data_IF_567459566051
#
_entry.id   IF_567459566051
#
_cell.length_a   1.000
_cell.length_b   1.000
_cell.length_c   1.000
_cell.angle_alpha   90.00
_cell.angle_beta   90.00
_cell.angle_gamma   90.00
#
_symmetry.space_group_name_H-M   'P 1'
#
loop_
_entity.id
_entity.type
_entity.pdbx_description
1 polymer ?
#
# COMPACT_ATOMS: atom_id res chain seq x y z
N UNK A 1 15.06 -12.71 -7.73
CA UNK A 1 15.26 -12.41 -6.09
C UNK A 1 14.42 -13.09 -5.30
N UNK A 2 14.77 -13.19 -4.13
CA UNK A 2 13.52 -13.86 -3.10
C UNK A 2 13.11 -12.69 -2.34
N UNK A 3 11.85 -12.26 -2.35
CA UNK A 3 11.24 -11.32 -1.54
C UNK A 3 10.80 -11.66 -0.27
N UNK A 4 12.13 -10.62 0.23
CA UNK A 4 12.43 -11.12 2.25
C UNK A 4 10.88 -10.77 2.33
N UNK A 5 9.83 -11.42 3.46
CA UNK A 5 8.87 -11.35 4.42
C UNK A 5 8.99 -10.76 5.30
N UNK A 6 8.19 -9.75 5.29
CA UNK A 6 8.13 -8.66 5.99
C UNK A 6 8.01 -9.76 7.40
N UNK A 7 8.19 -8.82 8.73
CA UNK A 7 8.11 -9.87 10.03
C UNK A 7 6.83 -9.09 10.30
N UNK A 8 5.84 -9.70 11.07
CA UNK A 8 4.84 -9.43 11.83
C UNK A 8 4.66 -10.14 13.26
N UNK A 9 4.87 -9.06 14.65
CA UNK A 9 4.69 -9.41 15.94
C UNK A 9 3.16 -9.35 16.41
N UNK A 10 2.94 -10.66 16.43
CA UNK A 10 1.41 -10.73 17.31
C UNK A 10 1.65 -10.74 18.67
N UNK A 11 0.69 -9.89 19.18
CA UNK A 11 1.33 -10.03 20.77
C UNK A 11 0.45 -11.00 21.53
N UNK A 12 0.57 -11.20 22.35
CA UNK A 12 0.18 -12.25 23.47
C UNK A 12 -1.07 -11.98 23.47
N UNK A 13 -1.96 -13.63 23.25
CA UNK A 13 -3.21 -13.76 23.63
C UNK A 13 -3.99 -13.79 22.30
N UNK A 14 -3.71 -13.12 21.20
CA UNK A 14 -4.38 -13.41 19.77
C UNK A 14 -3.67 -14.71 19.15
N UNK A 15 -4.50 -15.80 19.84
CA UNK A 15 -4.09 -17.59 18.96
C UNK A 15 -4.34 -17.89 17.98
N UNK A 16 -5.53 -17.24 17.37
CA UNK A 16 -5.49 -17.35 15.96
C UNK A 16 -6.26 -16.27 15.13
N UNK A 17 -5.59 -16.52 13.64
CA UNK A 17 -5.70 -15.23 12.69
C UNK A 17 -7.45 -15.62 11.58
N UNK A 18 -8.03 -14.91 11.33
CA UNK A 18 -9.11 -15.79 10.97
C UNK A 18 -9.09 -16.29 9.16
N UNK A 19 -9.41 -17.99 9.39
CA UNK A 19 -8.46 -18.79 8.62
C UNK A 19 -8.71 -18.73 7.33
N UNK A 20 -10.00 -17.63 6.71
CA UNK A 20 -9.78 -17.11 5.45
C UNK A 20 -8.34 -16.33 5.07
N UNK A 21 -8.77 -15.55 6.19
CA UNK A 21 -7.20 -14.51 5.76
C UNK A 21 -5.52 -14.99 6.34
N UNK A 22 -6.01 -15.87 6.87
CA UNK A 22 -4.86 -16.35 7.26
C UNK A 22 -4.06 -17.05 5.90
N UNK A 23 -4.84 -17.99 5.62
CA UNK A 23 -4.55 -18.92 3.87
C UNK A 23 -3.93 -18.10 3.29
N UNK A 24 -4.24 -16.92 2.60
CA UNK A 24 -3.89 -15.63 1.99
C UNK A 24 -2.61 -15.12 2.41
N UNK A 25 -2.27 -14.65 3.26
CA UNK A 25 -1.35 -13.77 4.31
C UNK A 25 -0.32 -14.78 4.62
N UNK A 26 -0.16 -16.11 4.84
CA UNK A 26 1.18 -16.72 5.46
C UNK A 26 1.92 -16.62 4.32
N UNK A 27 1.51 -16.98 2.73
CA UNK A 27 2.22 -16.34 1.86
C UNK A 27 3.67 -15.40 1.44
N UNK A 28 2.74 -13.96 1.79
CA UNK A 28 3.41 -12.65 2.27
C UNK A 28 3.89 -12.26 3.35
N UNK A 29 3.43 -12.51 4.45
CA UNK A 29 4.52 -12.00 5.75
C UNK A 29 4.93 -13.15 6.50
N UNK A 30 5.89 -13.26 7.52
CA UNK A 30 6.27 -14.46 8.47
C UNK A 30 5.73 -13.57 10.00
N UNK A 31 5.06 -14.59 10.55
CA UNK A 31 4.12 -14.14 11.96
C UNK A 31 5.62 -14.38 12.71
N UNK A 32 5.38 -14.06 13.99
CA UNK A 32 6.47 -14.05 15.35
C UNK A 32 5.35 -13.84 16.21
N UNK A 33 5.27 -14.86 17.57
CA UNK A 33 5.13 -14.77 18.53
C UNK A 33 5.46 -14.72 19.85
N UNK A 34 6.99 -14.72 19.48
CA UNK A 34 8.12 -14.79 20.82
C UNK A 34 8.77 -13.75 20.59
N UNK A 35 8.76 -13.09 21.25
CA UNK A 35 9.83 -11.50 21.05
C UNK A 35 11.02 -12.02 22.16
N UNK A 36 12.05 -12.42 21.69
CA UNK A 36 12.92 -12.57 22.89
C UNK A 36 14.10 -11.22 22.87
N UNK A 37 14.84 -10.75 24.16
CA UNK A 37 15.62 -9.39 23.87
C UNK A 37 16.95 -9.28 22.87
N UNK A 38 17.07 -10.99 22.08
CA UNK A 38 18.02 -11.09 20.83
C UNK A 38 17.12 -10.86 19.66
N UNK A 39 15.81 -10.68 19.41
CA UNK A 39 14.94 -10.02 18.31
C UNK A 39 14.81 -8.76 18.40
N UNK A 40 15.34 -8.25 19.55
CA UNK A 40 15.32 -6.27 19.30
C UNK A 40 16.46 -5.76 18.28
N UNK A 41 17.56 -6.87 17.69
CA UNK A 41 18.02 -6.68 16.72
C UNK A 41 17.42 -7.05 15.20
N UNK A 42 16.41 -8.10 15.36
CA UNK A 42 15.70 -8.56 14.53
C UNK A 42 14.17 -7.26 14.16
N UNK A 43 14.64 -6.38 13.46
CA UNK A 43 13.26 -5.01 13.14
C UNK A 43 12.53 -6.17 12.93
N UNK A 44 11.22 -6.11 13.55
CA UNK A 44 9.75 -5.87 13.05
C UNK A 44 9.30 -5.08 12.32
N UNK A 45 8.54 -5.66 11.53
CA UNK A 45 7.84 -4.66 10.06
C UNK A 45 6.26 -4.07 10.36
N UNK A 46 5.37 -4.98 11.19
CA UNK A 46 4.27 -4.31 11.74
C UNK A 46 3.90 -5.53 12.81
N UNK A 47 2.80 -5.02 13.13
CA UNK A 47 2.50 -5.46 14.53
C UNK A 47 0.51 -5.57 14.47
N UNK A 48 0.64 -6.86 14.93
CA UNK A 48 -1.00 -7.84 15.18
C UNK A 48 -1.35 -7.74 16.93
N UNK A 49 -2.28 -6.56 17.45
CA UNK A 49 -2.49 -6.53 18.93
C UNK A 49 -4.02 -6.65 19.37
N UNK A 50 -4.12 -6.40 20.60
CA UNK A 50 -5.50 -6.12 20.81
C UNK A 50 -5.76 -4.55 21.22
N UNK A 51 -6.97 -3.99 20.89
CA UNK A 51 -6.96 -2.90 20.48
C UNK A 51 -6.24 -1.93 22.31
N UNK A 52 -7.00 -2.58 23.46
CA UNK A 52 -6.39 -2.46 24.84
C UNK A 52 -5.06 -2.49 24.95
N UNK A 53 -4.07 -2.88 24.42
CA UNK A 53 -2.39 -3.09 23.96
C UNK A 53 -1.77 -1.96 22.98
N UNK A 54 -2.49 -0.61 22.69
CA UNK A 54 -2.10 0.31 21.70
C UNK A 54 -1.13 1.15 22.79
N UNK A 55 -1.53 1.17 23.89
CA UNK A 55 -0.78 2.49 24.57
C UNK A 55 0.88 1.37 24.95
N UNK A 56 0.56 0.48 25.17
CA UNK A 56 2.07 -0.48 25.23
C UNK A 56 2.97 -0.48 24.37
N UNK A 57 2.75 -0.22 23.05
CA UNK A 57 3.26 -0.06 21.80
C UNK A 57 4.20 1.49 21.74
N UNK A 58 3.53 2.35 22.69
CA UNK A 58 4.25 3.75 22.59
C UNK A 58 5.61 3.75 23.05
N UNK A 59 6.72 3.79 22.20
CA UNK A 59 7.95 4.06 22.58
C UNK A 59 8.62 2.81 22.32
N UNK A 60 8.37 1.23 22.04
CA UNK A 60 8.78 -0.18 21.95
C UNK A 60 8.95 0.03 20.80
N UNK A 61 8.03 0.61 19.42
CA UNK A 61 8.46 0.83 18.18
C UNK A 61 8.43 1.93 17.31
N UNK A 62 9.04 1.78 16.28
CA UNK A 62 9.06 3.36 15.90
C UNK A 62 7.63 3.30 15.44
N UNK A 63 7.54 4.98 15.60
CA UNK A 63 6.28 5.76 15.43
C UNK A 63 5.12 5.56 14.28
N UNK A 64 5.71 5.09 12.90
CA UNK A 64 4.76 4.59 11.91
C UNK A 64 4.88 3.38 11.53
N UNK A 65 5.37 2.18 12.52
CA UNK A 65 4.89 0.84 12.30
C UNK A 65 3.83 0.17 12.25
N UNK A 66 3.36 0.22 11.23
CA UNK A 66 2.00 -0.68 10.85
C UNK A 66 1.68 -1.46 12.03
N UNK A 67 0.28 -0.85 12.07
CA UNK A 67 -0.62 -1.65 12.90
C UNK A 67 -1.79 -2.14 13.20
N UNK A 68 -2.78 -3.74 13.06
CA UNK A 68 -3.81 -3.90 13.00
C UNK A 68 -4.13 -4.65 14.42
N UNK A 69 -5.53 -3.85 14.60
CA UNK A 69 -5.57 -4.28 15.91
C UNK A 69 -6.79 -5.41 15.57
N UNK A 70 -7.28 -6.40 16.74
CA UNK A 70 -7.73 -7.71 16.88
C UNK A 70 -9.60 -7.73 15.92
N UNK A 71 -10.03 -6.07 16.51
CA UNK A 71 -11.33 -5.78 16.33
C UNK A 71 -11.65 -5.70 14.55
N UNK A 72 -10.22 -5.67 13.83
CA UNK A 72 -10.31 -5.25 12.30
C UNK A 72 -9.82 -6.67 11.53
N UNK A 73 -10.06 -7.79 11.89
CA UNK A 73 -9.23 -8.82 11.82
C UNK A 73 -9.81 -9.49 10.66
N UNK A 74 -11.16 -9.32 11.07
CA UNK A 74 -12.24 -10.18 10.09
C UNK A 74 -12.48 -8.72 8.60
N UNK A 75 -12.10 -7.88 8.44
CA UNK A 75 -12.33 -6.72 7.28
C UNK A 75 -11.47 -7.21 6.25
N UNK A 76 -11.26 -7.50 5.37
CA UNK A 76 -10.55 -7.56 4.21
C UNK A 76 -9.52 -5.72 3.60
N UNK A 77 -10.25 -5.09 4.18
CA UNK A 77 -9.79 -3.45 3.59
C UNK A 77 -8.71 -3.35 4.22
N UNK A 78 -9.18 -3.37 5.75
CA UNK A 78 -8.05 -3.60 7.01
C UNK A 78 -6.64 -4.22 7.23
N UNK A 79 -7.12 -5.14 6.01
CA UNK A 79 -5.59 -6.12 5.78
C UNK A 79 -5.31 -5.16 4.75
N UNK A 80 -6.07 -5.29 3.28
CA UNK A 80 -5.16 -4.71 2.41
C UNK A 80 -4.16 -3.13 2.49
N UNK A 81 -4.85 -2.70 3.48
CA UNK A 81 -4.53 -1.21 4.47
C UNK A 81 -2.81 -1.88 5.18
N UNK A 82 -3.26 -2.61 6.02
CA UNK A 82 -1.85 -3.15 6.20
C UNK A 82 -1.07 -3.85 5.85
N UNK A 83 -1.25 -4.60 5.28
CA UNK A 83 0.21 -4.93 4.16
C UNK A 83 0.73 -3.82 2.81
N UNK A 84 0.22 -3.07 2.57
CA UNK A 84 0.21 -1.83 1.60
C UNK A 84 1.19 -1.01 2.48
N UNK A 85 0.75 -0.93 3.64
CA UNK A 85 1.96 -0.02 4.52
C UNK A 85 3.05 -0.43 4.85
N UNK A 86 2.87 -2.40 5.08
CA UNK A 86 3.71 -2.93 5.47
C UNK A 86 5.12 -3.01 4.57
N UNK A 87 4.51 -3.01 3.26
CA UNK A 87 5.36 -3.38 1.91
C UNK A 87 5.79 -1.67 1.84
N UNK A 88 5.07 -1.12 1.48
CA UNK A 88 6.00 0.33 1.24
C UNK A 88 6.72 0.87 2.54
N UNK A 89 6.75 0.23 3.77
CA UNK A 89 7.44 0.84 4.59
C UNK A 89 9.00 0.03 3.94
N UNK A 90 9.14 -1.51 3.66
CA UNK A 90 10.04 -2.37 2.99
C UNK A 90 10.78 -1.49 1.86
N UNK A 91 10.02 -1.30 1.26
CA UNK A 91 10.67 -0.26 -0.12
C UNK A 91 10.94 0.78 0.15
N UNK A 92 10.41 1.67 1.25
CA UNK A 92 11.14 2.91 2.08
C UNK A 92 11.91 2.58 2.42
N UNK A 93 12.59 1.39 3.48
CA UNK A 93 14.14 0.91 3.93
C UNK A 93 14.72 0.97 2.65
N UNK A 94 14.34 -0.01 1.70
CA UNK A 94 15.52 -0.38 0.70
C UNK A 94 15.82 0.90 -0.19
N UNK A 95 14.89 2.30 -0.40
CA UNK A 95 15.24 3.38 -0.88
C UNK A 95 16.35 3.91 0.17
N UNK A 96 16.40 4.16 1.46
CA UNK A 96 17.30 4.46 2.32
C UNK A 96 18.49 4.35 2.10
N UNK A 97 18.74 2.96 1.75
CA UNK A 97 19.97 2.26 1.07
C UNK A 97 20.51 2.74 -0.12
N UNK A 98 19.81 3.53 -0.80
CA UNK A 98 20.31 3.53 -2.47
C UNK A 98 19.91 4.92 -2.50
N UNK A 99 20.08 5.90 -1.31
CA UNK A 99 19.50 7.69 -1.53
C UNK A 99 20.51 8.15 -2.73
N UNK A 100 19.45 8.98 -3.70
CA UNK A 100 19.66 9.50 -5.08
C UNK A 100 18.43 10.38 -5.17
N UNK A 101 18.69 11.49 -5.92
CA UNK A 101 17.22 12.44 -6.30
C UNK A 101 16.68 11.46 -7.22
N UNK A 102 17.46 10.82 -8.33
CA UNK A 102 16.70 10.34 -9.51
C UNK A 102 16.02 8.77 -8.50
N UNK A 103 16.18 7.87 -7.40
CA UNK A 103 15.59 7.58 -6.43
C UNK A 103 14.43 7.92 -6.22
N UNK A 104 14.54 9.25 -5.31
CA UNK A 104 13.48 9.68 -4.52
C UNK A 104 11.88 9.74 -5.37
N UNK A 105 12.97 10.42 -6.95
CA UNK A 105 11.71 10.51 -7.91
C UNK A 105 11.20 9.65 -8.45
N UNK A 106 11.69 8.67 -8.66
CA UNK A 106 11.46 7.49 -9.08
C UNK A 106 10.46 6.80 -8.26
N UNK A 107 10.71 6.57 -7.08
CA UNK A 107 9.40 6.04 -5.90
C UNK A 107 8.90 6.86 -6.54
N UNK A 108 8.58 8.04 -5.64
CA UNK A 108 7.18 8.93 -6.00
C UNK A 108 6.45 8.64 -7.01
N UNK A 109 7.22 8.87 -8.22
CA UNK A 109 6.55 8.33 -9.63
C UNK A 109 6.03 7.10 -10.09
N UNK A 110 6.58 5.73 -9.30
CA UNK A 110 5.73 4.58 -9.05
C UNK A 110 4.84 4.48 -8.06
N UNK A 111 4.80 5.42 -6.90
CA UNK A 111 3.57 5.39 -6.11
C UNK A 111 2.19 6.19 -6.37
N UNK A 112 2.49 7.39 -7.22
CA UNK A 112 1.58 8.06 -7.64
C UNK A 112 0.61 7.62 -7.46
N UNK A 113 -0.79 6.83 -8.10
CA UNK A 113 -1.41 6.52 -8.29
C UNK A 113 -2.36 5.99 -6.68
N UNK A 114 -1.05 5.44 -5.81
CA UNK A 114 -1.10 4.35 -4.43
C UNK A 114 -1.30 5.83 -3.29
N UNK A 115 -0.60 6.64 -4.03
CA UNK A 115 -0.67 8.16 -2.78
C UNK A 115 -2.37 8.67 -3.46
N UNK A 116 -2.45 8.81 -4.62
CA UNK A 116 -3.47 9.72 -5.08
C UNK A 116 -5.18 9.07 -4.53
N UNK A 117 -5.35 7.62 -4.28
CA UNK A 117 -5.98 6.84 -3.69
C UNK A 117 -6.45 6.78 -2.79
N UNK A 118 -5.49 7.13 -1.64
CA UNK A 118 -5.60 7.57 -0.07
C UNK A 118 -6.23 8.75 0.09
N UNK A 119 -5.02 9.63 -0.41
CA UNK A 119 -5.27 11.07 0.01
C UNK A 119 -5.32 11.92 -1.50
N UNK A 120 -5.95 12.60 -1.95
CA UNK A 120 -5.89 13.47 -3.23
C UNK A 120 -4.95 14.85 -3.31
N UNK A 121 -5.02 15.28 -1.49
CA UNK A 121 -4.39 16.52 -1.00
C UNK A 121 -3.24 15.98 -1.01
N UNK A 122 -3.01 14.89 -0.63
CA UNK A 122 -1.42 13.94 0.33
C UNK A 122 -0.62 13.92 -0.78
N UNK A 123 -1.59 13.97 -2.05
CA UNK A 123 -0.94 13.11 -3.30
C UNK A 123 -0.11 14.55 -4.32
N UNK A 124 -0.92 15.92 -3.88
CA UNK A 124 -0.27 17.11 -4.57
C UNK A 124 0.52 17.49 -3.41
N UNK A 125 0.70 17.81 -2.10
CA UNK A 125 1.50 17.94 -1.68
C UNK A 125 3.13 17.19 -1.86
N UNK A 126 3.05 15.66 -1.90
CA UNK A 126 3.99 14.93 -2.02
C UNK A 126 4.91 15.09 -3.14
N UNK A 127 3.82 15.04 -4.09
CA UNK A 127 4.11 15.91 -5.71
C UNK A 127 5.45 17.37 -5.75
N UNK A 128 4.57 18.05 -5.03
CA UNK A 128 5.62 19.82 -4.48
C UNK A 128 6.41 19.88 -3.87
N UNK A 129 6.31 18.75 -2.45
CA UNK A 129 8.00 18.40 -2.04
C UNK A 129 8.54 17.53 -2.90
N UNK A 130 8.42 16.55 -3.63
CA UNK A 130 9.63 15.78 -4.66
C UNK A 130 9.93 16.62 -5.49
N UNK A 131 8.85 17.52 -6.21
CA UNK A 131 9.78 18.65 -7.54
C UNK A 131 10.79 19.65 -6.83
N UNK A 132 10.48 19.94 -5.21
CA UNK A 132 11.25 20.95 -4.54
C UNK A 132 12.62 20.74 -4.71
N UNK A 133 12.99 19.54 -4.73
CA UNK A 133 14.43 18.63 -4.37
C UNK A 133 15.40 19.46 -5.43
N UNK A 134 16.75 20.07 -4.73
CA UNK A 134 17.88 20.98 -5.54
C UNK A 134 19.13 19.92 -5.54
N UNK A 135 20.15 20.30 -6.15
CA UNK A 135 21.34 19.31 -6.27
C UNK A 135 22.18 19.91 -4.69
N UNK A 136 21.96 20.56 -3.75
CA UNK A 136 21.96 21.50 -2.78
C UNK A 136 21.24 20.85 -1.31
N UNK A 137 19.92 19.93 -1.24
CA UNK A 137 19.29 19.08 -0.99
C UNK A 137 20.05 18.28 0.07
N UNK A 138 19.69 18.51 1.46
CA UNK A 138 20.23 16.96 2.68
C UNK A 138 19.06 15.80 2.41
N UNK A 139 19.54 15.06 1.31
CA UNK A 139 19.01 13.76 1.25
C UNK A 139 18.08 12.91 2.31
N UNK A 140 18.51 12.62 3.45
CA UNK A 140 18.52 12.12 4.77
C UNK A 140 17.79 13.06 5.45
N UNK A 141 17.79 14.03 5.63
CA UNK A 141 16.72 14.79 6.13
C UNK A 141 15.61 15.16 5.18
N UNK A 142 15.43 15.15 3.98
CA UNK A 142 14.42 15.25 3.02
C UNK A 142 13.43 13.75 3.39
N UNK A 143 14.32 12.79 3.10
CA UNK A 143 13.76 11.39 2.98
C UNK A 143 13.56 11.18 4.48
N UNK A 144 13.76 11.36 5.36
CA UNK A 144 13.07 11.53 6.81
C UNK A 144 11.69 11.99 6.54
N UNK A 145 11.46 13.59 5.91
CA UNK A 145 10.34 13.89 6.27
C UNK A 145 9.55 13.82 5.38
N UNK A 146 9.63 12.88 3.73
CA UNK A 146 8.97 12.33 2.68
C UNK A 146 8.45 10.76 3.24
N UNK A 147 9.09 9.87 3.66
CA UNK A 147 8.83 9.18 4.79
C UNK A 147 7.74 9.23 5.76
N UNK A 148 7.63 10.28 6.56
CA UNK A 148 7.28 10.70 7.70
C UNK A 148 5.43 10.77 6.92
N UNK A 149 5.95 11.92 6.11
CA UNK A 149 3.96 12.12 5.21
C UNK A 149 3.53 11.32 4.64
N UNK A 150 4.51 10.60 3.42
CA UNK A 150 3.92 8.63 2.60
C UNK A 150 3.11 7.98 3.97
N UNK A 151 3.84 7.60 5.40
CA UNK A 151 3.66 7.15 6.10
C UNK A 151 2.34 7.75 6.96
N UNK A 152 1.84 9.16 6.79
CA UNK A 152 0.55 9.74 7.52
C UNK A 152 -0.38 9.45 6.10
N UNK A 153 0.07 9.19 5.47
CA UNK A 153 -1.13 9.18 4.12
C UNK A 153 -1.41 8.07 4.13
N UNK A 154 -0.97 6.70 4.25
CA UNK A 154 -1.12 5.97 4.59
C UNK A 154 -1.87 5.08 5.98
N UNK A 155 -2.00 5.83 6.66
CA UNK A 155 -2.54 5.52 8.06
C UNK A 155 -3.59 5.33 8.41
N UNK A 156 -4.70 5.17 7.28
CA UNK A 156 -6.38 5.10 7.55
C UNK A 156 -6.50 4.55 5.86
N UNK A 157 -7.38 3.53 6.05
CA UNK A 157 -8.01 3.21 4.81
C UNK A 157 -8.57 3.80 3.82
N UNK A 158 -8.15 4.01 2.72
CA UNK A 158 -8.73 4.68 1.49
C UNK A 158 -10.28 4.95 1.54
N UNK A 159 -11.06 6.30 1.44
CA UNK A 159 -12.32 6.23 0.74
C UNK A 159 -11.94 5.74 -0.46
N UNK A 160 -13.92 4.62 -0.97
CA UNK A 160 -13.84 4.62 -2.29
C UNK A 160 -14.03 5.86 -3.33
N UNK A 161 -14.47 6.92 -2.75
CA UNK A 161 -14.25 7.97 -3.40
C UNK A 161 -13.07 8.39 -4.15
N UNK A 162 -11.85 8.38 -3.32
CA UNK A 162 -10.11 8.76 -3.54
C UNK A 162 -10.17 7.76 -4.42
N UNK A 163 -10.25 6.17 -3.96
CA UNK A 163 -9.39 5.30 -4.90
C UNK A 163 -10.61 5.49 -6.30
N UNK A 164 -11.47 5.74 -6.29
CA UNK A 164 -12.40 6.13 -7.96
C UNK A 164 -11.51 7.27 -8.85
N UNK A 165 -11.08 8.33 -7.42
CA UNK A 165 -10.39 9.30 -8.32
C UNK A 165 -9.30 9.00 -8.78
N UNK A 166 -8.49 7.90 -8.34
CA UNK A 166 -6.86 7.32 -8.84
C UNK A 166 -7.16 6.63 -9.89
N UNK A 167 -8.55 5.90 -9.96
CA UNK A 167 -8.67 4.73 -10.92
C UNK A 167 -9.25 5.71 -12.25
N UNK A 168 -9.87 6.36 -12.22
CA UNK A 168 -10.11 8.11 -13.39
C UNK A 168 -9.07 8.36 -14.29
N UNK A 169 -8.55 9.06 -13.06
CA UNK A 169 -7.03 9.45 -13.28
C UNK A 169 -6.11 8.40 -14.36
N UNK A 170 -6.04 6.75 -13.95
CA UNK A 170 -5.51 6.03 -14.22
C UNK A 170 -6.21 5.43 -15.92
N UNK A 171 -7.24 5.75 -15.86
CA UNK A 171 -8.67 5.19 -17.06
C UNK A 171 -7.98 6.42 -18.22
N UNK A 172 -7.58 7.33 -17.96
CA UNK A 172 -7.28 8.51 -18.99
C UNK A 172 -6.20 8.01 -20.21
N UNK A 173 -5.11 7.03 -19.90
CA UNK A 173 -3.84 6.63 -20.64
C UNK A 173 -4.98 5.58 -21.29
N UNK A 174 -5.90 5.50 -21.65
CA UNK A 174 -6.62 4.65 -22.22
C UNK A 174 -7.32 5.59 -23.47
N UNK A 175 -7.70 6.29 -22.75
CA UNK A 175 -8.61 7.70 -23.89
C UNK A 175 -8.33 7.40 -25.11
N UNK A 176 -7.38 8.10 -26.18
CA UNK A 176 -6.98 7.62 -27.24
C UNK A 176 -6.43 6.16 -28.09
N UNK A 177 -6.50 5.12 -26.98
CA UNK A 177 -5.89 3.93 -27.13
C UNK A 177 -7.15 2.64 -27.46
N UNK A 178 -7.94 2.70 -26.63
CA UNK A 178 -8.87 1.76 -26.25
C UNK A 178 -9.77 2.17 -27.18
N UNK A 179 -10.90 1.05 -27.41
CA UNK A 179 -11.95 1.18 -28.09
C UNK A 179 -12.97 1.71 -27.86
N UNK A 180 -14.16 1.76 -28.05
CA UNK A 180 -15.18 2.12 -27.43
C UNK A 180 -16.20 1.38 -26.03
N UNK A 181 -15.75 0.36 -26.47
CA UNK A 181 -16.44 -0.68 -25.77
C UNK A 181 -15.85 -1.17 -24.65
N UNK A 182 -13.89 -1.24 -24.98
CA UNK A 182 -13.35 -1.16 -23.64
C UNK A 182 -13.55 0.06 -22.51
N UNK A 183 -13.74 1.40 -23.18
CA UNK A 183 -13.48 2.27 -22.38
C UNK A 183 -15.16 2.23 -21.72
N UNK A 184 -16.11 2.24 -22.34
CA UNK A 184 -17.61 1.77 -21.51
C UNK A 184 -17.11 0.62 -20.62
N UNK A 185 -16.53 -0.51 -20.68
CA UNK A 185 -16.51 -1.64 -19.39
C UNK A 185 -15.68 -1.21 -18.72
N UNK A 186 -14.50 -0.40 -18.76
CA UNK A 186 -13.95 0.40 -17.48
C UNK A 186 -14.40 1.01 -16.55
N UNK A 187 -15.24 1.73 -17.24
CA UNK A 187 -16.01 2.57 -16.49
C UNK A 187 -16.90 2.65 -15.74
N UNK A 188 -17.97 1.09 -16.50
CA UNK A 188 -18.91 0.53 -15.70
C UNK A 188 -18.22 -0.29 -14.15
N UNK A 189 -17.13 -0.71 -14.55
CA UNK A 189 -16.28 -1.46 -13.67
C UNK A 189 -15.74 -0.45 -12.38
N UNK A 190 -15.63 0.71 -12.49
CA UNK A 190 -15.41 1.84 -11.82
C UNK A 190 -16.64 2.48 -11.07
N UNK A 191 -17.84 2.42 -11.96
CA UNK A 191 -18.80 2.98 -11.03
C UNK A 191 -19.47 1.63 -10.04
N UNK A 192 -19.19 0.54 -10.22
CA UNK A 192 -19.89 -0.96 -10.06
C UNK A 192 -18.75 -0.94 -8.60
N UNK A 193 -17.40 -0.88 -8.64
CA UNK A 193 -16.84 -0.65 -7.54
C UNK A 193 -17.16 0.44 -6.29
N UNK A 194 -17.35 1.90 -7.19
CA UNK A 194 -18.11 2.74 -6.36
C UNK A 194 -19.43 2.95 -5.45
N UNK A 195 -20.33 1.85 -6.07
CA UNK A 195 -21.26 1.71 -5.66
C UNK A 195 -21.32 0.51 -4.39
N UNK A 196 -20.42 -0.18 -4.69
CA UNK A 196 -19.81 -1.41 -3.54
C UNK A 196 -20.04 -2.76 -3.84
N UNK A 197 -20.72 -2.76 -5.30
CA UNK A 197 -21.08 -4.20 -5.85
C UNK A 197 -19.82 -4.92 -6.27
N UNK A 198 -18.56 -4.49 -6.66
CA UNK A 198 -18.00 -5.41 -6.96
C UNK A 198 -16.78 -4.76 -6.12
N UNK A 199 -15.08 -5.49 -5.85
CA UNK A 199 -13.83 -5.22 -5.36
C UNK A 199 -14.02 -4.22 -6.37
N UNK A 200 -12.71 -3.70 -5.62
CA UNK A 200 -11.04 -2.70 -5.99
C UNK A 200 -10.52 -3.27 -7.14
N UNK A 201 -10.60 -5.08 -7.26
CA UNK A 201 -9.69 -5.60 -7.81
C UNK A 201 -10.31 -5.97 -9.33
N UNK A 202 -11.56 -5.79 -9.28
CA UNK A 202 -12.08 -6.14 -10.93
C UNK A 202 -11.80 -4.55 -12.05
N UNK A 203 -11.72 -3.41 -11.67
CA UNK A 203 -11.62 -2.61 -12.43
C UNK A 203 -9.66 -2.43 -12.52
N UNK A 204 -8.75 -2.77 -11.50
CA UNK A 204 -7.53 -2.89 -11.44
C UNK A 204 -7.56 -3.84 -12.85
N UNK A 205 -7.59 -5.00 -12.62
CA UNK A 205 -7.80 -6.57 -13.03
C UNK A 205 -8.07 -6.45 -15.12
N UNK A 206 -9.10 -4.77 -14.99
CA UNK A 206 -9.03 -4.77 -16.29
C UNK A 206 -8.08 -3.98 -17.33
N UNK A 207 -7.83 -2.72 -16.46
CA UNK A 207 -6.84 -1.96 -16.36
C UNK A 207 -5.54 -2.57 -16.79
N UNK A 208 -5.04 -3.73 -16.19
CA UNK A 208 -3.94 -4.41 -16.42
C UNK A 208 -4.19 -5.18 -18.06
N UNK A 209 -5.09 -5.74 -17.97
CA UNK A 209 -5.32 -6.21 -19.45
C UNK A 209 -5.49 -5.50 -20.64
N UNK A 210 -6.00 -3.51 -20.45
CA UNK A 210 -5.67 -2.90 -21.03
C UNK A 210 -4.09 -2.62 -21.19
N UNK A 211 -3.65 -3.04 -20.49
CA UNK A 211 -1.94 -2.93 -20.56
C UNK A 211 -1.23 -3.77 -21.52
N UNK A 212 -1.54 -4.65 -21.43
CA UNK A 212 -1.07 -6.18 -22.44
C UNK A 212 -1.08 -5.57 -23.46
N UNK A 213 -2.78 -4.34 -24.08
CA UNK A 213 -3.21 -4.63 -25.12
C UNK A 213 -2.39 -3.27 -25.84
N UNK A 214 -2.02 -2.32 -24.76
CA UNK A 214 -1.84 -1.12 -25.11
C UNK A 214 -0.81 -0.24 -23.57
N UNK A 215 -0.04 -1.04 -24.11
CA UNK A 215 1.45 -0.16 -23.32
C UNK A 215 1.92 0.66 -23.58
N UNK A 216 1.69 0.95 -21.53
CA UNK A 216 2.27 2.74 -21.19
C UNK A 216 3.36 1.98 -20.11
N UNK A 217 4.50 2.69 -20.52
CA UNK A 217 5.79 2.30 -19.35
C UNK A 217 5.46 2.70 -18.26
N UNK A 218 5.03 4.15 -18.19
CA UNK A 218 4.97 5.25 -16.76
C UNK A 218 3.62 4.22 -15.86
N UNK A 219 2.48 3.27 -16.51
CA UNK A 219 1.51 3.42 -15.74
C UNK A 219 1.73 1.89 -15.51
N UNK A 220 2.50 1.22 -16.15
CA UNK A 220 3.12 -0.37 -16.05
C UNK A 220 3.82 -0.40 -14.61
N UNK A 221 4.53 0.28 -14.47
CA UNK A 221 5.54 0.40 -12.74
C UNK A 221 4.50 1.20 -11.87
N UNK A 222 3.57 1.40 -11.86
CA UNK A 222 2.27 1.91 -10.73
C UNK A 222 2.40 0.80 -9.68
N UNK A 223 2.84 0.96 -8.45
CA UNK A 223 2.44 0.17 -7.70
C UNK A 223 0.94 -0.16 -6.40
N UNK A 224 -0.11 0.75 -7.36
CA UNK A 224 -1.80 0.62 -6.83
C UNK A 224 -1.82 -0.54 -7.93
N UNK A 225 -1.71 -1.14 -8.52
CA UNK A 225 -2.02 -2.50 -9.02
C UNK A 225 -1.42 -3.88 -8.24
N UNK A 226 0.00 -3.45 -7.64
CA UNK A 226 0.31 -4.70 -7.04
C UNK A 226 1.49 -4.00 -5.77
N UNK A 227 0.29 -3.59 -4.99
CA UNK A 227 1.21 -2.87 -3.58
C UNK A 227 2.11 -3.42 -2.35
N UNK A 228 1.56 -5.15 -2.79
CA UNK A 228 2.42 -5.95 -1.71
C UNK A 228 2.00 -7.36 -2.97
N UNK A 229 2.65 -8.37 -2.96
CA UNK A 229 3.13 -9.89 -3.21
C UNK A 229 1.51 -9.99 -3.24
N UNK A 230 0.64 -10.86 -4.62
CA UNK A 230 -0.23 -11.46 -4.79
C UNK A 230 -1.32 -10.32 -4.05
N UNK A 231 -1.80 -9.48 -3.76
CA UNK A 231 -2.40 -8.20 -3.46
C UNK A 231 -3.90 -8.72 -3.94
N UNK A 232 -4.04 -8.97 -5.16
CA UNK A 232 -5.42 -10.14 -6.15
C UNK A 232 -6.03 -10.55 -4.71
N UNK A 233 -5.26 -11.66 -4.81
CA UNK A 233 -5.83 -12.61 -3.63
C UNK A 233 -6.16 -11.93 -2.05
N UNK A 234 -6.11 -10.82 -1.74
CA UNK A 234 -6.73 -10.36 -0.37
C UNK A 234 -8.27 -9.00 -0.66
N UNK A 235 -7.82 -8.36 -2.27
CA UNK A 235 -8.26 -7.13 -3.03
C UNK A 235 -9.90 -8.25 -3.44
N UNK A 236 -9.93 -9.17 -4.02
CA UNK A 236 -10.90 -9.71 -4.60
C UNK A 236 -11.87 -10.15 -3.39
N UNK A 237 -11.41 -10.24 -2.15
CA UNK A 237 -12.24 -10.98 -0.95
C UNK A 237 -13.53 -9.44 -0.97
N UNK A 238 -14.62 -10.05 0.02
CA UNK A 238 -15.72 -8.92 0.30
C UNK A 238 -14.86 -8.39 0.81
N UNK A 239 -15.51 -7.01 0.69
CA UNK A 239 -15.38 -5.72 1.72
C UNK A 239 -16.37 -5.92 2.27
N UNK A 240 -16.17 -6.13 4.08
CA UNK A 240 -17.40 -6.22 4.80
C UNK A 240 -17.93 -5.01 5.05
#
# INVERSE_FOLDING_TARGET
>A
MQIIKPKVFIFEGINHLPVNIHRQVSSMVEFITDFSHEDRQNKVNGIICFGQQLPELQGLFPANIPILTSNKLQDTTFWDCFLTKLYTLQRLDGLYNELTHHNIIQFHSCHKYLIMAYSPVGYQYTGRLVASIKSSTDLVCFFNQYKACLMEILATVPARNTEVNALSHMQGYFKHKATKDEKKRLLWLINDYLAGNLPLNRPLEMMKQLLIQYPDNYLIEQVIFEPYPNSCSIRELPYC
#
